data_IF_455446371529
#
_entry.id   IF_455446371529
#
_cell.length_a   1.000
_cell.length_b   1.000
_cell.length_c   1.000
_cell.angle_alpha   90.00
_cell.angle_beta   90.00
_cell.angle_gamma   90.00
#
_symmetry.space_group_name_H-M   'P 1'
#
loop_
_entity.id
_entity.type
_entity.pdbx_description
1 polymer ?
#
# COMPACT_ATOMS: atom_id res chain seq x y z
N UNK A 1 2.70 17.78 4.02
CA UNK A 1 2.69 16.30 4.55
C UNK A 1 1.85 16.14 5.56
N UNK A 2 1.27 15.42 5.10
CA UNK A 2 -0.52 14.33 6.44
C UNK A 2 0.55 13.91 7.11
N UNK A 3 0.11 13.87 8.37
CA UNK A 3 0.78 12.51 9.70
C UNK A 3 0.37 11.69 9.11
N UNK A 4 1.03 10.25 9.32
CA UNK A 4 0.90 9.04 9.27
C UNK A 4 -0.50 8.56 10.00
N UNK A 5 -0.84 9.34 11.07
CA UNK A 5 -1.98 8.95 11.38
C UNK A 5 -3.16 9.58 11.40
N UNK A 6 -3.41 9.99 10.12
CA UNK A 6 -4.20 10.95 9.28
C UNK A 6 -4.38 9.37 8.32
N UNK A 7 -3.62 8.28 8.11
CA UNK A 7 -3.53 7.14 6.92
C UNK A 7 -3.66 5.73 7.68
N UNK A 8 -3.93 6.04 8.94
CA UNK A 8 -4.23 4.43 9.60
C UNK A 8 -5.73 3.88 8.81
N UNK A 9 -5.23 2.67 9.02
CA UNK A 9 -6.07 1.94 8.03
C UNK A 9 -6.60 1.98 6.58
N UNK A 10 -5.65 2.81 5.93
CA UNK A 10 -4.80 2.54 4.51
C UNK A 10 -4.28 1.83 4.17
N UNK A 11 -4.32 0.75 3.02
CA UNK A 11 -3.09 0.57 2.49
C UNK A 11 -1.64 1.32 2.18
N UNK A 12 -0.50 0.88 2.51
CA UNK A 12 0.56 1.43 1.96
C UNK A 12 1.50 0.11 1.08
N UNK A 13 1.51 0.35 -0.21
CA UNK A 13 2.73 0.25 -1.01
C UNK A 13 3.95 0.49 -1.14
N UNK A 14 5.11 -0.36 -1.10
CA UNK A 14 6.45 0.10 -0.48
C UNK A 14 7.33 0.06 -1.93
N UNK A 15 8.01 0.41 -2.69
CA UNK A 15 8.77 -0.10 -3.49
C UNK A 15 10.06 -0.37 -3.01
N UNK A 16 10.25 -1.79 -2.87
CA UNK A 16 11.54 -2.34 -2.42
C UNK A 16 12.76 -1.65 -2.72
N UNK A 17 13.00 -1.11 -3.89
CA UNK A 17 14.41 -0.55 -4.41
C UNK A 17 14.44 0.74 -3.93
N UNK A 18 13.41 1.54 -4.41
CA UNK A 18 13.60 3.09 -3.46
C UNK A 18 13.25 3.98 -2.64
N UNK A 19 12.07 2.92 -1.65
CA UNK A 19 11.43 2.75 -0.72
C UNK A 19 10.60 4.37 -0.70
N UNK A 20 9.87 4.41 -2.10
CA UNK A 20 8.41 4.78 -2.58
C UNK A 20 7.40 4.77 -2.04
N UNK A 21 6.70 5.34 -1.53
CA UNK A 21 5.59 5.29 -0.61
C UNK A 21 4.34 5.36 -1.32
N UNK A 22 3.47 4.52 -1.85
CA UNK A 22 1.91 4.96 -2.11
C UNK A 22 0.58 4.57 -0.99
N UNK A 23 -0.20 5.70 -0.71
CA UNK A 23 -1.39 5.02 -0.23
C UNK A 23 -2.47 5.07 -0.63
N UNK A 24 -3.80 4.15 0.06
CA UNK A 24 -4.90 4.25 -1.03
C UNK A 24 -5.80 3.38 -0.50
N UNK A 25 -7.14 3.01 -0.56
CA UNK A 25 -7.82 2.42 0.41
C UNK A 25 -7.56 0.99 0.41
N UNK A 26 -7.02 0.37 -1.01
CA UNK A 26 -6.84 -1.14 -1.18
C UNK A 26 -5.27 -1.12 -2.06
N UNK A 27 -4.99 -2.44 -1.95
CA UNK A 27 -4.10 -3.04 -2.71
C UNK A 27 -4.44 -2.56 -4.22
N UNK A 28 -5.48 -3.18 -5.16
CA UNK A 28 -6.21 -2.60 -6.60
C UNK A 28 -5.85 -1.24 -6.33
N UNK A 29 -5.98 -0.62 -6.09
CA UNK A 29 -6.37 1.23 -6.40
C UNK A 29 -4.50 1.49 -6.53
N UNK A 30 -3.92 0.94 -5.49
CA UNK A 30 -2.43 1.52 -5.65
C UNK A 30 -2.07 1.01 -6.89
N UNK A 31 -2.52 -0.55 -7.25
CA UNK A 31 -1.70 -1.08 -8.14
C UNK A 31 -2.03 -0.63 -10.11
N UNK A 32 -3.43 0.13 -9.89
CA UNK A 32 -3.87 1.01 -10.46
C UNK A 32 -3.63 2.04 -10.76
N UNK A 33 -3.08 3.05 -9.89
CA UNK A 33 -2.40 3.75 -10.18
C UNK A 33 -1.05 4.09 -10.99
N UNK A 34 -0.51 3.37 -9.91
CA UNK A 34 1.01 3.07 -10.48
C UNK A 34 0.99 2.63 -12.26
N UNK A 35 -0.22 1.59 -12.35
CA UNK A 35 0.11 1.25 -13.67
C UNK A 35 -0.16 2.48 -14.80
N UNK A 36 -1.09 3.53 -14.20
CA UNK A 36 -1.09 4.68 -15.22
C UNK A 36 -0.13 5.53 -15.32
N UNK A 37 0.89 5.02 -14.65
CA UNK A 37 2.40 5.84 -14.24
C UNK A 37 3.57 4.63 -14.72
N UNK A 38 3.03 3.65 -15.73
CA UNK A 38 3.82 2.76 -16.06
C UNK A 38 4.77 1.67 -15.18
N UNK A 39 4.43 2.67 -13.91
CA UNK A 39 4.75 1.26 -12.99
C UNK A 39 4.54 -0.16 -12.76
N UNK A 40 5.08 -1.08 -13.02
CA UNK A 40 4.87 -2.08 -12.50
C UNK A 40 5.45 -3.00 -11.76
N UNK A 41 6.42 -2.25 -11.59
CA UNK A 41 7.19 -3.39 -10.76
C UNK A 41 6.98 -3.93 -9.29
N UNK A 42 7.26 -5.33 -9.00
CA UNK A 42 6.08 -5.37 -7.38
C UNK A 42 6.32 -4.54 -6.60
N UNK A 43 5.56 -4.39 -4.97
CA UNK A 43 5.79 -3.64 -3.60
C UNK A 43 5.64 -4.49 -2.81
N UNK A 44 6.23 -4.43 -1.75
CA UNK A 44 5.40 -4.87 -0.44
C UNK A 44 4.22 -3.62 -0.05
N UNK A 45 3.59 -5.01 0.66
CA UNK A 45 2.38 -3.92 0.97
C UNK A 45 1.81 -4.32 2.81
N UNK A 46 1.50 -2.82 2.96
CA UNK A 46 1.23 -2.71 4.90
C UNK A 46 -0.08 -2.82 5.23
N UNK A 47 -0.76 -2.78 6.50
CA UNK A 47 -1.67 -1.52 6.76
C UNK A 47 -1.61 -0.18 7.61
N UNK A 48 -1.60 0.69 6.88
CA UNK A 48 -1.02 1.74 8.23
C UNK A 48 -1.56 1.74 9.39
N UNK A 49 -1.26 1.08 10.47
CA UNK A 49 -1.99 0.97 12.35
C UNK A 49 -2.08 -0.19 12.46
N UNK A 50 -1.83 -1.30 11.64
CA UNK A 50 -2.04 -2.18 12.09
C UNK A 50 -1.15 -3.51 12.16
N UNK A 51 -0.17 -4.55 12.79
CA UNK A 51 0.46 -5.68 12.82
C UNK A 51 0.65 -6.25 11.98
N UNK A 52 -0.53 -6.38 10.93
CA UNK A 52 -0.69 -7.70 10.06
C UNK A 52 -1.56 -7.33 9.13
N UNK A 53 -1.13 -7.33 7.69
CA UNK A 53 -1.94 -6.70 6.29
C UNK A 53 -2.83 -7.56 5.83
N UNK A 54 -3.52 -8.15 6.90
CA UNK A 54 -4.47 -9.53 6.71
C UNK A 54 -4.09 -10.85 6.05
N UNK A 55 -4.52 -12.13 6.75
CA UNK A 55 -4.78 -13.77 6.34
C UNK A 55 -5.36 -14.00 5.27
N UNK A 56 -4.63 -14.85 4.61
CA UNK A 56 -5.71 -15.11 3.45
C UNK A 56 -6.30 -15.96 4.49
N UNK A 57 -7.89 -16.04 4.35
CA UNK A 57 -8.92 -16.98 4.66
C UNK A 57 -9.44 -16.98 6.09
N UNK A 58 -10.88 -16.65 5.78
CA UNK A 58 -11.90 -17.43 6.47
C UNK A 58 -12.65 -17.69 6.03
N UNK A 59 -13.03 -18.79 5.65
CA UNK A 59 -14.49 -19.58 5.28
C UNK A 59 -15.34 -19.26 6.52
#
# INVERSE_FOLDING_TARGET
MGAITERIGQTAGIDPKSGKIWFGDSISEIVKHRRTEGLTSPLFFERVGFKTYFRKGRK
#
